data_IF_666039134339
#
_entry.id   IF_666039134339
#
_cell.length_a   1.000
_cell.length_b   1.000
_cell.length_c   1.000
_cell.angle_alpha   90.00
_cell.angle_beta   90.00
_cell.angle_gamma   90.00
#
_symmetry.space_group_name_H-M   'P 1'
#
loop_
_entity.id
_entity.type
_entity.pdbx_description
1 polymer ?
#
# COMPACT_ATOMS: atom_id res chain seq x y z
N UNK A 1 12.66 -8.66 20.73
CA UNK A 1 13.33 -7.33 20.47
C UNK A 1 14.12 -6.94 18.70
N UNK A 2 14.47 -8.44 18.31
CA UNK A 2 15.16 -8.22 16.98
C UNK A 2 14.33 -7.56 15.58
N UNK A 3 13.28 -8.47 15.70
CA UNK A 3 12.47 -8.57 14.50
C UNK A 3 11.63 -6.75 14.60
N UNK A 4 11.20 -6.82 15.93
CA UNK A 4 10.32 -4.69 15.86
C UNK A 4 11.54 -3.81 15.52
N UNK A 5 12.99 -4.33 15.84
CA UNK A 5 13.82 -3.46 15.15
C UNK A 5 14.10 -3.37 13.57
N UNK A 6 14.25 -4.75 13.01
CA UNK A 6 14.09 -4.96 11.64
C UNK A 6 13.03 -3.81 10.95
N UNK A 7 11.48 -4.86 11.16
CA UNK A 7 10.44 -3.89 10.99
C UNK A 7 10.60 -2.11 11.09
N UNK A 8 11.14 -1.61 12.19
CA UNK A 8 10.91 -0.18 12.21
C UNK A 8 12.14 0.31 11.16
N UNK A 9 13.14 -0.24 10.80
CA UNK A 9 14.13 0.04 9.89
C UNK A 9 13.45 0.27 8.13
N UNK A 10 13.16 -1.36 8.24
CA UNK A 10 12.00 -0.98 7.19
C UNK A 10 10.75 0.25 6.92
N UNK A 11 10.26 0.39 7.73
CA UNK A 11 9.40 1.44 8.03
C UNK A 11 9.89 2.96 7.37
N UNK A 12 10.99 2.89 8.00
CA UNK A 12 11.71 3.76 8.29
C UNK A 12 12.35 4.09 6.84
N UNK A 13 12.95 3.26 5.99
CA UNK A 13 13.45 3.03 4.96
C UNK A 13 12.28 3.36 3.52
N UNK A 14 10.96 3.02 3.74
CA UNK A 14 9.63 2.99 3.21
C UNK A 14 9.48 4.21 3.48
N UNK A 15 9.19 5.05 4.54
CA UNK A 15 9.38 6.43 4.80
C UNK A 15 9.74 7.54 3.90
N UNK A 16 11.16 7.17 4.16
CA UNK A 16 12.69 8.11 3.32
C UNK A 16 12.28 7.92 1.99
N UNK A 17 11.87 6.86 1.17
CA UNK A 17 11.57 6.77 -0.03
C UNK A 17 10.40 7.46 -0.56
N UNK A 18 9.45 7.44 0.12
CA UNK A 18 8.00 8.09 -0.30
C UNK A 18 8.64 9.84 -0.45
N UNK A 19 9.17 10.45 0.84
CA UNK A 19 9.17 11.96 1.31
C UNK A 19 10.36 12.04 0.07
N UNK A 20 11.32 11.27 -0.66
CA UNK A 20 11.85 11.78 -1.52
C UNK A 20 11.09 11.67 -3.19
N UNK A 21 9.98 10.91 -3.27
CA UNK A 21 8.98 10.26 -4.78
C UNK A 21 8.10 11.96 -4.19
N UNK A 22 7.54 12.14 -3.03
CA UNK A 22 6.98 13.16 -3.15
C UNK A 22 7.31 14.38 -3.30
N UNK A 23 8.87 15.23 -3.10
CA UNK A 23 10.00 15.91 -3.19
C UNK A 23 9.91 15.83 -4.56
N UNK A 24 10.43 14.86 -5.61
CA UNK A 24 10.25 14.48 -6.53
C UNK A 24 9.22 14.99 -8.03
N UNK A 25 7.85 14.42 -7.56
CA UNK A 25 6.67 14.85 -7.60
C UNK A 25 6.39 16.59 -8.04
N UNK A 26 6.83 17.42 -6.76
CA UNK A 26 6.27 18.42 -6.65
C UNK A 26 7.12 19.43 -7.86
N UNK A 27 8.36 18.48 -7.77
CA UNK A 27 9.35 19.13 -8.82
C UNK A 27 8.91 19.00 -9.85
N UNK A 28 8.41 18.12 -10.71
CA UNK A 28 7.87 17.73 -11.90
C UNK A 28 6.64 18.65 -12.20
N UNK A 29 5.31 18.90 -11.48
CA UNK A 29 4.50 19.54 -11.39
C UNK A 29 4.82 20.76 -11.87
N UNK A 30 6.00 21.47 -10.36
CA UNK A 30 6.30 22.96 -10.32
C UNK A 30 6.59 23.31 -11.79
N UNK A 31 7.90 22.34 -12.25
CA UNK A 31 8.60 22.52 -13.71
C UNK A 31 7.63 22.43 -14.45
N UNK A 32 6.74 22.10 -14.63
CA UNK A 32 5.30 21.77 -15.77
C UNK A 32 4.82 23.04 -15.88
N UNK A 33 4.04 23.58 -14.23
CA UNK A 33 3.52 24.55 -14.59
C UNK A 33 4.33 26.10 -15.21
N UNK A 34 5.32 26.02 -14.27
CA UNK A 34 6.39 26.57 -15.22
C UNK A 34 6.46 27.19 -16.43
N UNK A 35 6.57 25.72 -17.27
CA UNK A 35 6.35 25.77 -18.77
C UNK A 35 5.28 26.49 -19.29
N UNK A 36 4.13 25.87 -18.69
CA UNK A 36 3.09 26.08 -19.24
C UNK A 36 1.92 27.66 -18.70
N UNK A 37 2.55 28.48 -17.76
CA UNK A 37 2.51 29.72 -17.28
C UNK A 37 3.11 30.42 -18.39
N UNK A 38 4.14 30.38 -19.07
CA UNK A 38 5.21 30.71 -20.08
C UNK A 38 4.01 31.31 -21.11
N UNK A 39 4.13 32.65 -20.80
CA UNK A 39 2.73 33.37 -22.15
C UNK A 39 3.05 33.06 -23.79
N UNK A 40 4.45 32.65 -24.20
CA UNK A 40 4.28 31.82 -25.56
C UNK A 40 4.83 30.41 -25.65
N UNK A 41 3.84 29.29 -25.38
CA UNK A 41 4.27 27.96 -25.36
C UNK A 41 4.70 27.47 -26.81
N UNK A 42 5.84 27.09 -27.20
CA UNK A 42 5.62 26.14 -28.53
C UNK A 42 5.39 24.88 -28.15
N UNK A 43 5.04 24.00 -29.18
CA UNK A 43 4.20 22.66 -29.23
C UNK A 43 4.89 21.90 -28.90
N UNK A 44 6.80 22.20 -28.89
CA UNK A 44 7.56 21.09 -28.61
C UNK A 44 7.71 21.42 -26.35
N UNK A 45 7.39 23.17 -26.08
CA UNK A 45 7.97 22.69 -24.79
C UNK A 45 5.68 22.45 -24.44
N UNK A 46 5.17 22.31 -24.89
CA UNK A 46 3.46 21.96 -24.37
C UNK A 46 3.29 20.73 -24.58
N UNK A 47 4.51 19.57 -25.12
CA UNK A 47 4.93 18.18 -25.39
C UNK A 47 5.68 17.96 -24.10
N UNK A 48 6.95 19.07 -24.21
CA UNK A 48 7.18 18.59 -22.98
C UNK A 48 6.62 18.90 -21.33
N UNK A 49 6.07 19.85 -21.03
CA UNK A 49 4.96 19.86 -19.93
C UNK A 49 4.29 18.54 -19.51
N UNK A 50 3.45 18.03 -21.55
CA UNK A 50 2.54 17.11 -21.01
C UNK A 50 3.14 15.70 -20.61
N UNK A 51 4.54 15.14 -20.94
CA UNK A 51 5.39 14.28 -20.59
C UNK A 51 5.53 14.10 -19.00
N UNK A 52 5.95 15.22 -18.63
CA UNK A 52 6.69 15.66 -17.19
C UNK A 52 5.79 15.68 -16.01
N UNK A 53 4.22 15.73 -16.60
CA UNK A 53 2.86 15.47 -16.08
C UNK A 53 2.82 14.24 -16.18
N UNK A 54 2.66 13.26 -17.21
CA UNK A 54 2.19 11.91 -17.67
C UNK A 54 3.33 11.41 -16.77
N UNK A 55 4.35 11.48 -16.75
CA UNK A 55 5.35 10.25 -15.25
C UNK A 55 4.95 10.89 -13.97
N UNK A 56 3.92 11.54 -13.95
CA UNK A 56 3.54 11.70 -12.34
C UNK A 56 2.12 10.78 -12.90
N UNK A 57 1.75 10.18 -13.81
CA UNK A 57 0.59 9.12 -13.82
C UNK A 57 0.99 8.08 -13.34
N UNK A 58 2.00 7.63 -12.28
CA UNK A 58 2.37 6.26 -11.79
C UNK A 58 1.32 6.08 -11.19
N UNK A 59 1.31 4.50 -11.56
CA UNK A 59 -0.34 3.99 -11.28
C UNK A 59 -0.76 3.96 -9.80
N UNK A 60 -1.66 4.40 -9.42
CA UNK A 60 -2.46 3.92 -8.10
C UNK A 60 -1.91 4.52 -7.00
N UNK A 61 -1.56 6.39 -6.89
CA UNK A 61 -1.08 6.63 -5.55
C UNK A 61 -3.12 6.36 -5.09
N UNK A 62 -2.75 5.59 -4.11
CA UNK A 62 -3.37 5.02 -2.89
C UNK A 62 -3.87 6.53 -2.12
N UNK A 63 -5.03 7.09 -1.89
CA UNK A 63 -4.88 8.74 -1.29
C UNK A 63 -6.19 8.73 -0.20
N UNK A 64 -5.30 8.09 1.22
CA UNK A 64 -5.98 7.60 2.11
C UNK A 64 -5.95 9.45 3.00
N UNK A 65 -5.45 10.23 2.47
CA UNK A 65 -5.01 11.11 3.42
C UNK A 65 -4.06 11.30 4.64
N UNK A 66 -3.42 9.99 4.27
CA UNK A 66 -2.41 9.91 5.24
C UNK A 66 -1.50 9.19 4.35
N UNK A 67 -0.25 9.86 4.39
CA UNK A 67 0.86 9.74 3.66
C UNK A 67 1.97 8.19 3.80
N UNK A 68 2.19 7.88 5.18
CA UNK A 68 2.60 6.66 5.83
C UNK A 68 1.31 5.37 5.16
N UNK A 69 0.32 5.85 5.43
CA UNK A 69 -0.76 4.89 5.01
C UNK A 69 -0.47 4.28 3.63
N UNK A 70 -0.34 5.45 2.68
CA UNK A 70 0.17 5.40 1.30
C UNK A 70 1.14 4.75 0.63
N UNK A 71 2.12 4.91 1.09
CA UNK A 71 3.42 4.34 1.53
C UNK A 71 3.19 2.90 1.60
N UNK A 72 3.42 2.28 2.57
CA UNK A 72 2.67 0.85 2.82
C UNK A 72 1.97 0.37 1.77
N UNK A 73 0.86 0.62 1.49
CA UNK A 73 0.27 0.13 0.42
C UNK A 73 0.80 0.07 -0.60
N UNK A 74 1.39 1.00 -1.12
CA UNK A 74 2.27 1.21 -2.31
C UNK A 74 3.58 -0.12 -2.33
N UNK A 75 4.18 0.07 -1.18
CA UNK A 75 5.26 -1.10 -1.25
C UNK A 75 4.79 -2.40 -1.35
N UNK A 76 3.23 -2.81 -0.32
CA UNK A 76 3.37 -4.18 -0.32
C UNK A 76 2.18 -4.61 -1.52
N UNK A 77 1.64 -3.27 -2.22
CA UNK A 77 1.05 -3.78 -3.79
C UNK A 77 2.04 -4.43 -4.97
N UNK A 78 3.19 -3.39 -5.14
CA UNK A 78 4.60 -3.70 -5.74
C UNK A 78 4.76 -5.19 -5.41
N UNK A 79 4.94 -5.89 -3.78
CA UNK A 79 5.43 -7.11 -3.84
C UNK A 79 3.98 -8.09 -4.39
N UNK A 80 2.75 -7.65 -4.23
CA UNK A 80 1.52 -8.35 -4.91
C UNK A 80 1.79 -8.56 -6.41
N UNK A 81 1.75 -7.55 -7.16
CA UNK A 81 2.02 -7.59 -8.71
C UNK A 81 3.46 -8.68 -9.09
N UNK A 82 4.13 -8.30 -8.14
CA UNK A 82 5.66 -9.44 -8.33
C UNK A 82 5.07 -10.67 -8.13
N UNK A 83 4.00 -11.67 -7.08
CA UNK A 83 3.97 -12.41 -6.83
C UNK A 83 2.66 -12.72 -7.79
N UNK A 84 1.66 -12.29 -8.58
CA UNK A 84 1.01 -12.16 -9.40
C UNK A 84 -0.60 -12.51 -8.51
N UNK A 85 -0.47 -11.50 -7.60
CA UNK A 85 -1.77 -11.34 -6.64
C UNK A 85 -2.63 -9.97 -6.80
N UNK A 86 -4.07 -10.66 -7.27
CA UNK A 86 -4.48 -9.09 -7.52
C UNK A 86 -5.08 -8.64 -6.06
N UNK A 87 -4.97 -7.55 -6.01
CA UNK A 87 -5.19 -6.75 -4.70
C UNK A 87 -6.39 -5.89 -5.14
N UNK A 88 -7.22 -5.47 -4.39
CA UNK A 88 -8.39 -4.75 -4.04
C UNK A 88 -8.55 -4.16 -2.51
N UNK A 89 -8.60 -2.60 -3.00
CA UNK A 89 -8.81 -1.33 -2.16
C UNK A 89 -10.35 -1.24 -2.15
N UNK A 90 -11.12 -1.70 -0.95
CA UNK A 90 -12.32 -1.14 -0.82
C UNK A 90 -12.41 -0.20 0.26
N UNK A 91 -13.18 1.14 0.52
CA UNK A 91 -13.08 2.26 1.38
C UNK A 91 -12.12 2.70 2.02
N UNK A 92 -11.58 3.95 2.31
CA UNK A 92 -10.56 4.43 2.74
C UNK A 92 -10.62 5.28 4.00
N UNK A 93 -9.45 4.81 4.78
CA UNK A 93 -9.43 5.43 6.65
C UNK A 93 -9.83 6.76 6.24
N UNK A 94 -10.76 7.02 7.03
CA UNK A 94 -11.37 8.67 7.36
C UNK A 94 -10.67 9.18 8.22
N UNK A 95 -9.79 10.61 8.30
CA UNK A 95 -8.69 10.95 9.29
C UNK A 95 -9.93 11.50 10.02
N UNK A 96 -9.51 11.43 11.01
CA UNK A 96 -8.04 11.21 11.93
C UNK A 96 -8.17 9.99 12.33
N UNK A 97 -6.90 9.22 12.34
CA UNK A 97 -6.76 7.86 13.01
C UNK A 97 -7.13 7.79 14.20
N UNK A 98 -7.79 6.39 15.03
CA UNK A 98 -7.88 6.37 16.28
C UNK A 98 -6.82 5.70 16.89
N UNK A 99 -5.21 5.82 16.51
CA UNK A 99 -4.21 5.56 17.13
C UNK A 99 -3.03 6.09 16.79
N UNK A 100 -2.15 6.23 16.87
CA UNK A 100 -0.86 6.58 16.23
C UNK A 100 -0.73 6.45 14.74
N UNK A 101 -0.23 7.48 13.84
CA UNK A 101 -0.19 6.77 12.73
C UNK A 101 1.07 5.84 12.32
N UNK A 102 2.29 5.95 13.67
CA UNK A 102 3.37 4.70 13.27
C UNK A 102 2.62 3.17 13.94
N UNK A 103 1.99 3.18 15.10
CA UNK A 103 1.02 2.25 15.39
C UNK A 103 0.45 1.27 14.01
N UNK A 104 -0.59 2.48 13.86
CA UNK A 104 -1.43 1.97 12.33
C UNK A 104 -0.84 1.50 11.35
N UNK A 105 0.31 2.03 10.81
CA UNK A 105 0.98 1.76 9.89
C UNK A 105 1.75 0.38 10.28
N UNK A 106 2.05 -0.28 11.54
CA UNK A 106 2.83 -1.14 11.87
C UNK A 106 1.84 -2.26 11.98
N UNK A 107 0.52 -1.73 12.09
CA UNK A 107 -0.78 -2.82 12.37
C UNK A 107 -1.02 -3.41 10.50
N UNK A 108 -1.29 -2.18 10.13
CA UNK A 108 -1.52 -2.43 8.75
C UNK A 108 -0.43 -3.74 7.46
N UNK A 109 0.97 -3.19 7.80
CA UNK A 109 1.63 -3.78 7.47
C UNK A 109 2.16 -5.06 7.71
N UNK A 110 1.81 -5.74 9.46
CA UNK A 110 1.46 -6.94 9.72
C UNK A 110 0.36 -7.70 8.75
N UNK A 111 -0.58 -7.16 9.14
CA UNK A 111 -1.75 -7.36 8.30
C UNK A 111 -1.66 -7.49 6.85
N UNK A 112 -0.99 -7.31 5.78
CA UNK A 112 -1.14 -7.39 4.81
C UNK A 112 0.39 -8.71 4.33
N UNK A 113 1.17 -8.49 5.55
CA UNK A 113 2.25 -9.50 5.26
C UNK A 113 1.53 -10.73 5.43
N UNK A 114 0.58 -11.04 6.18
CA UNK A 114 0.06 -12.17 6.84
C UNK A 114 -0.64 -12.92 5.49
N UNK A 115 -1.55 -11.92 4.91
CA UNK A 115 -2.38 -12.17 3.74
C UNK A 115 -1.61 -12.25 2.50
N UNK A 116 -0.51 -11.85 1.94
CA UNK A 116 0.29 -12.41 1.27
C UNK A 116 1.19 -13.63 1.45
N UNK A 117 1.70 -13.93 2.92
CA UNK A 117 2.17 -15.38 2.85
C UNK A 117 1.06 -16.48 2.98
N UNK A 118 -0.18 -16.13 3.38
CA UNK A 118 -1.23 -16.85 3.35
C UNK A 118 -1.77 -17.21 1.35
N UNK A 119 -2.08 -16.22 0.80
CA UNK A 119 -1.72 -16.57 -0.93
C UNK A 119 -0.52 -16.87 -1.65
N UNK A 120 0.62 -17.02 -0.63
CA UNK A 120 1.98 -17.35 -1.58
C UNK A 120 1.90 -18.84 -0.98
N UNK A 121 0.98 -19.67 0.15
CA UNK A 121 1.27 -20.93 0.35
C UNK A 121 0.28 -21.71 -0.79
N UNK A 122 -0.52 -20.86 -1.27
CA UNK A 122 -1.56 -21.64 -2.65
C UNK A 122 -0.74 -22.74 -3.74
N UNK A 123 -1.13 -23.63 -4.16
CA UNK A 123 -0.56 -24.32 -5.05
C UNK A 123 -0.55 -23.44 -6.14
N UNK A 124 0.88 -23.36 -6.62
CA UNK A 124 0.88 -23.33 -8.21
C UNK A 124 -0.59 -23.06 -9.30
N UNK A 125 -1.28 -24.17 -9.09
CA UNK A 125 -1.97 -24.43 -9.88
C UNK A 125 -3.77 -23.46 -9.38
N UNK A 126 -3.44 -23.18 -8.07
CA UNK A 126 -4.97 -21.91 -7.69
C UNK A 126 -4.57 -20.62 -8.74
N UNK A 127 -6.25 -20.71 -9.64
CA UNK A 127 -6.24 -19.77 -10.61
C UNK A 127 -7.04 -18.19 -10.01
N UNK A 128 -6.88 -18.41 -8.72
CA UNK A 128 -7.34 -17.30 -8.21
C UNK A 128 -6.72 -17.02 -6.64
N UNK A 129 -5.74 -15.86 -6.91
CA UNK A 129 -4.88 -15.05 -5.43
C UNK A 129 -5.10 -13.78 -5.69
N UNK A 130 -6.28 -13.67 -4.46
CA UNK A 130 -6.45 -12.06 -4.51
C UNK A 130 -6.69 -11.95 -3.08
N UNK A 131 -6.18 -10.48 -2.25
CA UNK A 131 -6.05 -9.88 -1.17
C UNK A 131 -7.41 -8.64 -1.27
N UNK A 132 -8.23 -8.99 -0.55
CA UNK A 132 -9.12 -7.54 -0.18
C UNK A 132 -8.88 -6.62 0.95
N UNK A 133 -8.66 -5.75 1.01
CA UNK A 133 -8.42 -5.01 2.10
C UNK A 133 -9.67 -3.71 1.99
N UNK A 134 -10.32 -3.40 3.39
CA UNK A 134 -11.80 -2.91 3.19
C UNK A 134 -11.55 -1.68 4.68
N UNK A 135 -11.52 -0.93 4.91
CA UNK A 135 -11.93 -0.07 6.04
C UNK A 135 -13.26 0.91 6.19
N UNK A 136 -14.15 0.86 7.14
CA UNK A 136 -14.49 0.98 7.42
C UNK A 136 -14.85 1.76 8.87
N UNK A 137 -15.86 3.01 9.17
CA UNK A 137 -15.75 3.57 10.44
C UNK A 137 -17.12 3.79 10.56
N UNK A 138 -17.20 3.24 12.16
CA UNK A 138 -18.98 3.14 12.32
C UNK A 138 -18.73 3.97 14.14
N UNK A 139 -19.28 4.90 14.26
CA UNK A 139 -19.11 5.91 15.22
C UNK A 139 -17.75 6.66 15.16
N UNK A 140 -16.87 6.04 16.78
CA UNK A 140 -15.32 6.22 16.77
C UNK A 140 -14.74 4.84 16.71
N UNK A 141 -15.45 3.96 16.03
CA UNK A 141 -14.55 2.68 15.89
C UNK A 141 -14.00 2.85 14.13
N UNK A 142 -12.77 2.21 14.21
CA UNK A 142 -12.49 1.92 12.72
C UNK A 142 -11.80 0.34 12.39
N UNK A 143 -12.82 0.03 11.21
CA UNK A 143 -12.81 -1.21 11.36
C UNK A 143 -11.68 -1.85 10.06
N UNK A 144 -10.93 -2.63 10.09
CA UNK A 144 -9.67 -2.83 9.12
C UNK A 144 -10.28 -4.25 9.04
N UNK A 145 -10.62 -4.92 7.60
CA UNK A 145 -11.07 -6.01 6.85
C UNK A 145 -10.08 -6.39 6.17
N UNK A 146 -8.93 -7.47 6.35
CA UNK A 146 -8.56 -7.83 5.07
C UNK A 146 -8.96 -9.41 5.16
N UNK A 147 -9.01 -9.22 3.65
CA UNK A 147 -9.59 -11.21 3.13
C UNK A 147 -8.52 -11.50 2.17
N UNK A 148 -8.17 -12.49 2.38
CA UNK A 148 -7.53 -13.41 1.55
C UNK A 148 -7.69 -14.77 1.19
N UNK A 149 -7.49 -15.18 -0.10
CA UNK A 149 -7.41 -16.57 -0.54
C UNK A 149 -6.49 -17.27 0.29
N UNK A 150 -6.93 -18.70 0.14
CA UNK A 150 -6.15 -19.53 1.68
C UNK A 150 -6.17 -21.10 1.33
N UNK A 151 -5.26 -21.88 1.32
CA UNK A 151 -5.88 -23.48 1.39
C UNK A 151 -6.39 -23.85 2.70
N UNK A 152 -7.40 -24.25 2.25
CA UNK A 152 -7.73 -24.92 3.26
C UNK A 152 -7.50 -26.18 4.13
N UNK A 153 -6.89 -26.77 3.88
CA UNK A 153 -6.10 -27.78 3.95
C UNK A 153 -4.56 -27.57 5.07
N UNK A 154 -4.17 -26.60 5.13
CA UNK A 154 -3.40 -25.63 5.75
C UNK A 154 -4.08 -24.76 6.81
N UNK A 155 -4.91 -24.75 7.18
CA UNK A 155 -5.96 -23.83 8.15
C UNK A 155 -6.18 -25.18 9.19
N UNK A 156 -5.52 -24.70 10.32
CA UNK A 156 -5.16 -25.58 11.49
C UNK A 156 -6.50 -25.17 12.47
N UNK A 157 -7.19 -25.97 12.76
CA UNK A 157 -8.32 -25.33 13.67
C UNK A 157 -8.14 -26.26 14.75
N UNK A 158 -8.72 -25.94 16.39
CA UNK A 158 -8.49 -26.62 17.58
C UNK A 158 -9.95 -26.31 18.28
N UNK A 159 -10.59 -26.84 17.96
CA UNK A 159 -12.28 -26.41 18.58
C UNK A 159 -12.77 -25.26 17.56
N UNK A 160 -13.20 -23.98 17.98
CA UNK A 160 -13.84 -22.91 17.72
C UNK A 160 -12.23 -22.15 17.47
N UNK A 161 -11.22 -22.28 18.00
CA UNK A 161 -10.30 -20.93 17.49
C UNK A 161 -9.66 -21.61 16.39
N UNK A 162 -9.04 -21.09 15.76
CA UNK A 162 -7.69 -21.05 14.42
C UNK A 162 -6.31 -20.77 15.03
N UNK A 163 -5.51 -21.83 14.99
CA UNK A 163 -4.28 -21.92 14.80
C UNK A 163 -3.12 -21.51 14.41
N UNK A 164 -2.37 -20.68 14.48
CA UNK A 164 -1.64 -19.84 13.12
C UNK A 164 0.00 -20.91 13.40
N UNK A 165 0.12 -21.45 12.20
CA UNK A 165 0.71 -22.49 11.57
C UNK A 165 2.12 -22.12 11.45
N UNK A 166 2.61 -20.49 11.83
CA UNK A 166 3.84 -20.33 12.03
C UNK A 166 4.61 -21.36 13.31
N UNK A 167 5.14 -21.99 13.20
CA UNK A 167 6.34 -22.20 14.12
C UNK A 167 7.40 -21.23 14.79
N UNK A 168 7.22 -21.08 15.93
CA UNK A 168 8.34 -20.06 17.14
C UNK A 168 9.87 -20.82 16.80
#
# INVERSE_FOLDING_TARGET
AQLVAEHQEELKSIYTYMLAEQHDLRHRVAAAEEILSSGNISPDQRTEALELLKMSEQPRLFVTGCIAVDAILKAKLTVMENAGISFELNEYPLLPLPISEQDFCMLLGNLLDNAIEGVMRLPAACSSRNIRLSFSKVWDMLFITCVNDANPETIKQKGNDFISSKEH
#
